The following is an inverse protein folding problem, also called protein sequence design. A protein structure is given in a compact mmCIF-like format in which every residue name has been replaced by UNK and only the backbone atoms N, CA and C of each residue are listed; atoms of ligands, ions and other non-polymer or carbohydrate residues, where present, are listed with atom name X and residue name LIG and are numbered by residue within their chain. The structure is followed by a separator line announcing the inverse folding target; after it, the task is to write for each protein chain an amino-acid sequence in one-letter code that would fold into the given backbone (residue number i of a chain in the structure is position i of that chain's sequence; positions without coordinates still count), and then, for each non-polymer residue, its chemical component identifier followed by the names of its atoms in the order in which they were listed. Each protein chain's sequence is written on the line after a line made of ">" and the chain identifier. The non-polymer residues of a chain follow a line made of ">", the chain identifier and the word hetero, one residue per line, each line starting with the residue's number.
data_IF_318353630405
#
_entry.id   IF_318353630405
#
_cell.length_a   1.000
_cell.length_b   1.000
_cell.length_c   1.000
_cell.angle_alpha   90.00
_cell.angle_beta   90.00
_cell.angle_gamma   90.00
#
_symmetry.space_group_name_H-M   'P 1'
#
loop_
_entity.id
_entity.type
_entity.pdbx_description
1 polymer ?
#
# COMPACT_ATOMS: atom_id res chain seq x y z
N UNK A 1 17.84 12.78 4.82
CA UNK A 1 18.62 11.09 4.40
C UNK A 1 18.57 11.14 2.97
N UNK A 2 20.25 11.31 2.87
CA UNK A 2 21.04 11.03 1.52
C UNK A 2 20.03 9.64 0.68
N UNK A 3 19.82 8.33 1.42
CA UNK A 3 19.13 7.15 0.81
C UNK A 3 18.23 7.12 0.80
N UNK A 4 16.82 7.60 1.05
CA UNK A 4 15.77 7.79 0.45
C UNK A 4 15.51 7.85 -0.33
N UNK A 5 15.50 8.54 -1.75
CA UNK A 5 15.41 8.67 -3.28
C UNK A 5 15.98 6.98 -3.43
N UNK A 6 17.03 6.78 -3.34
CA UNK A 6 17.21 5.26 -4.28
C UNK A 6 16.46 4.00 -3.38
N UNK A 7 15.90 4.36 -2.13
CA UNK A 7 15.46 3.49 -1.48
C UNK A 7 13.61 4.11 -2.17
N UNK A 8 13.29 4.46 -1.98
CA UNK A 8 11.87 4.89 -2.56
C UNK A 8 11.56 4.51 -4.34
N UNK A 9 13.26 4.65 -5.38
CA UNK A 9 12.64 4.04 -6.37
C UNK A 9 13.03 3.26 -6.64
N UNK A 10 14.09 2.17 -5.48
CA UNK A 10 14.22 0.58 -5.40
C UNK A 10 12.55 0.23 -5.24
N UNK A 11 12.14 0.42 -4.56
CA UNK A 11 10.76 -0.12 -3.60
C UNK A 11 9.36 0.13 -4.71
N UNK A 12 9.79 1.63 -5.66
CA UNK A 12 8.66 1.77 -6.56
C UNK A 12 8.58 0.67 -7.53
N UNK A 13 10.07 0.08 -8.00
CA UNK A 13 10.71 -0.93 -9.19
C UNK A 13 10.01 -2.05 -9.16
N UNK A 14 10.49 -2.18 -7.57
CA UNK A 14 9.51 -3.89 -7.26
C UNK A 14 8.29 -3.76 -6.79
N UNK A 15 7.42 -2.64 -6.94
CA UNK A 15 5.96 -2.69 -7.30
C UNK A 15 5.61 -2.81 -8.85
N UNK A 16 6.09 -2.22 -9.60
CA UNK A 16 6.31 -2.77 -10.74
C UNK A 16 5.87 -3.71 -11.48
N UNK A 17 6.84 -4.48 -10.63
CA UNK A 17 7.43 -5.94 -11.12
C UNK A 17 6.20 -6.59 -10.56
N UNK A 18 5.85 -6.41 -9.14
CA UNK A 18 4.72 -7.13 -8.78
C UNK A 18 3.17 -6.70 -9.40
N UNK A 19 2.96 -5.48 -9.57
CA UNK A 19 2.13 -5.26 -10.92
C UNK A 19 2.04 -6.02 -11.96
N UNK A 20 2.97 -5.67 -12.53
CA UNK A 20 3.45 -6.61 -13.77
C UNK A 20 3.17 -8.41 -13.63
N UNK A 21 3.53 -8.94 -12.36
CA UNK A 21 3.40 -10.41 -12.15
C UNK A 21 1.87 -10.33 -11.94
N UNK A 22 1.32 -9.48 -11.16
CA UNK A 22 -0.12 -9.72 -11.56
C UNK A 22 -0.88 -9.65 -12.09
N UNK A 23 -1.03 -8.96 -13.63
CA UNK A 23 -1.09 -8.89 -14.37
C UNK A 23 -1.06 -9.76 -15.75
N UNK A 24 -0.17 -10.52 -15.16
CA UNK A 24 0.49 -11.94 -15.95
C UNK A 24 0.40 -13.07 -15.96
N UNK A 25 0.36 -12.88 -14.32
CA UNK A 25 0.35 -14.26 -13.77
C UNK A 25 -1.29 -14.41 -12.87
N UNK A 26 -1.12 -13.08 -12.39
CA UNK A 26 -2.71 -13.70 -11.19
C UNK A 26 -3.79 -13.29 -12.39
N UNK A 27 -4.10 -12.21 -12.85
CA UNK A 27 -5.35 -11.89 -13.90
C UNK A 27 -5.53 -12.83 -14.65
N UNK A 28 -4.71 -13.96 -15.34
CA UNK A 28 -5.28 -14.92 -16.54
C UNK A 28 -5.80 -16.08 -15.70
N UNK A 29 -5.59 -16.33 -14.13
CA UNK A 29 -5.93 -17.43 -13.62
C UNK A 29 -7.63 -17.25 -13.24
N UNK A 30 -8.09 -15.47 -12.94
CA UNK A 30 -8.90 -15.22 -12.48
C UNK A 30 -10.15 -14.71 -13.88
N UNK A 31 -9.81 -15.01 -14.97
CA UNK A 31 -10.16 -14.65 -16.31
C UNK A 31 -11.29 -15.60 -16.32
N UNK A 32 -12.49 -15.23 -17.06
CA UNK A 32 -13.46 -16.56 -17.07
C UNK A 32 -13.16 -18.19 -17.32
N UNK A 33 -12.48 -18.41 -18.61
CA UNK A 33 -12.10 -19.43 -18.87
C UNK A 33 -11.30 -20.14 -17.77
N UNK A 34 -10.26 -19.02 -17.31
CA UNK A 34 -9.25 -19.80 -15.68
C UNK A 34 -9.69 -20.48 -14.91
N UNK A 35 -8.47 -20.96 -14.51
CA UNK A 35 -8.77 -22.45 -13.33
C UNK A 35 -9.70 -22.05 -12.36
N UNK A 36 -9.33 -20.29 -11.77
CA UNK A 36 -9.89 -19.93 -11.01
C UNK A 36 -10.93 -18.62 -10.95
N UNK A 37 -12.22 -19.01 -12.13
CA UNK A 37 -12.38 -18.16 -13.15
C UNK A 37 -13.41 -17.21 -11.96
N UNK A 38 -13.95 -16.27 -12.65
CA UNK A 38 -14.45 -14.97 -11.65
C UNK A 38 -16.15 -15.42 -11.61
N UNK A 39 -16.81 -16.30 -12.87
CA UNK A 39 -17.75 -17.18 -12.73
C UNK A 39 -17.85 -17.99 -11.71
N UNK A 40 -17.20 -18.49 -10.70
CA UNK A 40 -17.11 -19.48 -9.68
C UNK A 40 -17.95 -18.56 -8.60
N UNK A 41 -19.29 -19.09 -8.13
CA UNK A 41 -19.74 -18.38 -6.96
C UNK A 41 -18.70 -18.72 -5.66
N UNK A 42 -18.74 -17.06 -5.19
CA UNK A 42 -17.67 -16.59 -3.72
C UNK A 42 -17.29 -15.36 -3.37
N UNK A 43 -16.96 -15.54 -2.61
CA UNK A 43 -16.27 -13.90 -2.14
C UNK A 43 -15.27 -13.59 -2.94
N UNK A 44 -15.44 -12.39 -2.91
CA UNK A 44 -13.42 -11.40 -3.16
C UNK A 44 -13.04 -12.62 -4.46
N UNK A 45 -13.65 -12.80 -5.85
CA UNK A 45 -13.31 -12.97 -7.34
C UNK A 45 -12.40 -12.43 -8.01
N UNK A 46 -12.33 -11.18 -7.28
CA UNK A 46 -11.46 -9.88 -7.89
C UNK A 46 -10.10 -9.57 -7.00
N UNK A 47 -9.41 -10.50 -6.30
CA UNK A 47 -8.33 -10.55 -5.64
C UNK A 47 -6.83 -10.14 -6.23
N UNK A 48 -7.27 -10.61 -7.72
CA UNK A 48 -5.79 -10.46 -8.74
C UNK A 48 -5.65 -8.78 -8.89
N UNK A 49 -6.94 -8.16 -9.34
CA UNK A 49 -7.29 -6.60 -9.57
C UNK A 49 -6.66 -5.88 -8.29
N UNK A 50 -7.26 -6.67 -7.07
CA UNK A 50 -6.74 -5.66 -5.63
C UNK A 50 -5.42 -5.90 -5.61
N UNK A 51 -4.39 -6.61 -5.77
CA UNK A 51 -2.97 -6.82 -5.30
C UNK A 51 -2.45 -5.83 -6.77
N UNK A 52 -3.01 -6.34 -7.91
CA UNK A 52 -2.71 -5.50 -8.98
C UNK A 52 -2.49 -3.48 -8.25
N UNK A 53 -3.49 -3.21 -7.92
CA UNK A 53 -3.85 -1.79 -7.93
C UNK A 53 -3.07 -1.53 -6.40
N UNK A 54 -3.11 -2.60 -5.41
CA UNK A 54 -2.04 -2.31 -4.10
C UNK A 54 -0.86 -1.73 -4.55
N UNK A 55 -0.50 -2.54 -5.48
CA UNK A 55 1.35 -2.59 -6.28
C UNK A 55 1.51 -1.01 -6.82
N UNK A 56 0.33 -0.58 -7.64
CA UNK A 56 0.16 0.78 -8.44
C UNK A 56 -0.15 1.82 -7.37
N UNK A 57 -0.47 1.49 -5.85
CA UNK A 57 -0.69 2.80 -4.88
C UNK A 57 1.11 2.52 -4.69
N UNK A 58 1.79 1.26 -3.90
CA UNK A 58 3.07 1.05 -3.68
C UNK A 58 4.15 2.09 -5.35
N UNK A 59 3.46 2.37 -6.03
CA UNK A 59 4.71 2.71 -6.85
C UNK A 59 4.62 4.50 -6.10
N UNK A 60 3.65 4.91 -6.03
CA UNK A 60 3.29 6.48 -6.01
C UNK A 60 3.69 6.41 -4.16
N UNK A 61 3.53 6.04 -3.44
CA UNK A 61 4.21 6.37 -2.15
C UNK A 61 5.40 5.58 -2.04
N UNK A 62 6.04 4.92 -2.95
CA UNK A 62 7.81 5.10 -3.22
C UNK A 62 8.05 6.31 -4.20
N UNK A 63 7.48 6.83 -4.87
CA UNK A 63 7.70 7.97 -5.44
C UNK A 63 7.91 9.44 -4.65
N UNK A 64 7.08 8.95 -3.66
CA UNK A 64 6.13 10.18 -2.30
C UNK A 64 7.42 9.59 -1.45
N UNK A 65 7.85 8.84 -1.34
CA UNK A 65 9.49 8.77 -0.38
C UNK A 65 10.78 9.30 -0.95
N UNK A 66 10.73 9.06 -2.67
CA UNK A 66 12.26 9.29 -3.15
C UNK A 66 11.75 10.61 -3.36
N UNK A 67 10.84 11.42 -3.34
CA UNK A 67 10.68 12.96 -3.00
C UNK A 67 10.82 13.25 -2.28
N UNK A 68 11.32 12.76 -0.80
CA UNK A 68 10.95 13.22 0.48
C UNK A 68 9.57 13.65 0.91
N UNK A 69 8.78 13.68 0.54
CA UNK A 69 7.09 14.27 0.55
C UNK A 69 6.84 15.21 0.59
N UNK A 70 7.64 15.80 -0.58
CA UNK A 70 7.12 16.74 -1.24
C UNK A 70 6.65 17.29 -2.98
N UNK A 71 5.55 18.19 -2.54
CA UNK A 71 4.61 17.98 -3.45
C UNK A 71 4.62 18.28 -4.73
N UNK A 72 6.15 18.78 -5.31
CA UNK A 72 6.83 18.01 -6.71
C UNK A 72 6.80 16.76 -7.07
N UNK A 73 7.02 16.30 -6.30
CA UNK A 73 6.92 14.82 -6.47
C UNK A 73 5.42 13.78 -6.44
N UNK A 74 4.56 14.78 -5.18
CA UNK A 74 3.60 13.60 -4.44
C UNK A 74 2.90 14.03 -5.82
N UNK A 75 2.28 15.31 -6.59
CA UNK A 75 1.66 15.45 -7.15
C UNK A 75 1.81 14.64 -8.84
N UNK A 76 2.87 14.55 -9.59
CA UNK A 76 2.94 14.03 -10.73
C UNK A 76 3.32 12.60 -9.88
N UNK A 77 3.34 11.64 -9.14
CA UNK A 77 3.48 10.58 -8.56
C UNK A 77 1.81 9.84 -8.66
N UNK A 78 0.98 10.90 -7.62
CA UNK A 78 -0.57 10.49 -7.64
C UNK A 78 -1.15 11.01 -9.40
N UNK A 79 -0.59 11.63 -9.79
CA UNK A 79 -0.75 11.66 -11.46
C UNK A 79 -0.90 10.54 -12.31
N UNK A 80 0.74 10.02 -12.04
CA UNK A 80 1.09 8.34 -12.58
C UNK A 80 0.14 7.76 -12.40
N UNK A 81 0.26 7.29 -10.84
CA UNK A 81 -0.81 6.08 -9.88
C UNK A 81 -2.53 6.32 -11.12
N UNK A 82 -2.81 7.38 -10.66
CA UNK A 82 -4.42 7.29 -11.59
C UNK A 82 -4.34 7.10 -12.85
N UNK A 83 -3.41 7.73 -13.66
CA UNK A 83 -3.03 7.06 -15.43
C UNK A 83 -2.77 5.67 -15.63
N UNK A 84 -1.83 5.13 -14.34
CA UNK A 84 -1.46 3.60 -14.54
C UNK A 84 -2.99 3.00 -14.53
N UNK A 85 -3.49 2.88 -13.08
CA UNK A 85 -4.85 2.63 -12.86
C UNK A 85 -5.80 2.53 -14.41
N UNK A 86 -5.87 3.60 -14.73
CA UNK A 86 -6.88 4.03 -16.24
C UNK A 86 -6.42 2.80 -16.80
N UNK A 87 -4.91 2.93 -17.42
CA UNK A 87 -4.17 2.01 -17.96
C UNK A 87 -4.50 0.68 -17.79
N UNK A 88 -4.35 0.20 -16.28
CA UNK A 88 -4.26 -1.49 -16.27
C UNK A 88 -6.06 -1.66 -16.04
N UNK A 89 -7.03 -0.76 -15.77
CA UNK A 89 -8.85 -1.32 -16.54
C UNK A 89 -8.81 -1.42 -17.56
N UNK A 90 -8.20 -0.61 -18.74
CA UNK A 90 -8.18 -0.94 -19.80
C UNK A 90 -7.70 -1.83 -20.78
N UNK A 91 -6.48 -2.75 -19.97
CA UNK A 91 -6.05 -3.87 -20.80
C UNK A 91 -6.23 -4.66 -20.11
N UNK A 92 -7.56 -4.74 -19.27
CA UNK A 92 -8.13 -5.66 -18.21
C UNK A 92 -7.93 -7.04 -18.89
N UNK A 93 -8.57 -6.90 -19.64
CA UNK A 93 -9.25 -8.32 -20.66
C UNK A 93 -8.49 -8.40 -21.84
N UNK A 94 -7.20 -7.93 -22.34
CA UNK A 94 -6.41 -8.22 -22.69
C UNK A 94 -5.42 -9.16 -22.77
N UNK A 95 -5.31 -9.90 -21.52
CA UNK A 95 -4.63 -10.95 -20.75
C UNK A 95 -3.48 -11.35 -21.29
N UNK A 96 -2.27 -10.74 -21.15
CA UNK A 96 -1.06 -10.90 -21.39
C UNK A 96 -0.11 -11.98 -20.70
N UNK A 97 -0.19 -13.14 -20.54
CA UNK A 97 -0.26 -14.09 -20.10
C UNK A 97 1.52 -15.01 -20.62
N UNK A 98 2.54 -14.69 -19.68
CA UNK A 98 3.84 -15.66 -19.61
C UNK A 98 4.76 -14.70 -19.60
N UNK A 99 5.97 -15.04 -19.58
CA UNK A 99 7.41 -14.54 -18.83
C UNK A 99 7.55 -13.57 -19.80
N UNK A 100 7.05 -13.28 -21.37
CA UNK A 100 7.55 -12.19 -22.43
C UNK A 100 7.16 -11.19 -22.21
N UNK A 101 5.82 -11.14 -21.58
CA UNK A 101 5.08 -10.43 -21.30
C UNK A 101 5.13 -9.37 -20.18
N UNK A 102 5.51 -10.82 -18.88
CA UNK A 102 6.15 -9.83 -17.46
C UNK A 102 7.16 -9.06 -17.95
N UNK A 103 8.24 -9.37 -18.78
CA UNK A 103 9.35 -8.98 -18.82
C UNK A 103 9.17 -7.69 -19.15
N UNK A 104 8.35 -7.43 -20.84
CA UNK A 104 7.97 -6.47 -21.22
C UNK A 104 7.34 -4.71 -20.87
N UNK A 105 6.16 -5.72 -19.73
CA UNK A 105 5.67 -4.84 -18.52
C UNK A 105 6.14 -4.81 -18.01
N UNK A 106 7.00 -5.24 -17.35
CA UNK A 106 8.01 -4.50 -16.61
C UNK A 106 9.42 -3.42 -16.75
N UNK A 107 9.58 -3.73 -17.89
CA UNK A 107 10.33 -3.17 -18.47
C UNK A 107 10.03 -1.39 -19.27
N UNK A 108 8.97 -1.96 -19.44
CA UNK A 108 8.04 -0.42 -19.87
C UNK A 108 7.51 0.69 -18.88
N UNK A 109 7.28 -0.48 -17.53
CA UNK A 109 6.86 0.45 -16.13
C UNK A 109 8.42 0.94 -15.81
N UNK A 110 9.28 0.13 -15.53
CA UNK A 110 10.88 1.43 -15.26
C UNK A 110 11.54 2.02 -15.95
N UNK A 111 10.66 1.91 -17.39
CA UNK A 111 11.32 3.03 -18.27
C UNK A 111 10.19 4.90 -18.06
N UNK A 112 8.84 4.00 -17.66
CA UNK A 112 8.27 5.22 -17.28
C UNK A 112 8.46 5.63 -16.04
N UNK A 113 9.07 5.00 -15.25
CA UNK A 113 9.40 5.77 -13.36
C UNK A 113 10.74 6.42 -14.15
N UNK A 114 11.51 5.74 -14.62
CA UNK A 114 13.06 6.33 -14.81
C UNK A 114 13.00 7.87 -15.98
N UNK A 115 11.82 7.85 -16.66
CA UNK A 115 11.27 9.00 -17.14
C UNK A 115 11.05 10.55 -16.50
N UNK A 116 10.13 9.62 -15.27
CA UNK A 116 9.19 10.61 -14.60
C UNK A 116 10.35 11.09 -13.53
N UNK A 117 11.26 10.22 -13.16
CA UNK A 117 12.88 10.62 -12.10
C UNK A 117 13.17 11.46 -12.79
N UNK A 118 14.05 11.58 -14.42
CA UNK A 118 14.80 12.10 -14.73
C UNK A 118 14.00 13.98 -15.29
N UNK A 119 12.89 13.66 -15.30
CA UNK A 119 12.03 14.89 -15.56
C UNK A 119 12.20 15.94 -14.10
N UNK A 120 11.49 15.00 -13.04
CA UNK A 120 11.24 15.84 -11.64
C UNK A 120 13.41 15.80 -11.30
N UNK A 121 14.25 15.25 -11.34
CA UNK A 121 15.66 15.36 -11.10
C UNK A 121 16.03 16.88 -12.04
N UNK A 122 15.34 17.06 -13.13
CA UNK A 122 15.54 17.97 -14.04
C UNK A 122 14.86 19.30 -13.46
N UNK A 123 13.84 19.21 -12.86
CA UNK A 123 12.92 20.18 -12.99
C UNK A 123 13.30 20.37 -11.43
N UNK A 124 14.12 19.81 -10.61
CA UNK A 124 14.74 20.30 -9.28
C UNK A 124 16.51 20.60 -9.16
N UNK A 125 17.13 20.94 -10.54
CA UNK A 125 18.08 21.66 -10.60
C UNK A 125 18.14 23.03 -10.49
N UNK A 126 19.21 23.44 -9.44
CA UNK A 126 19.00 24.86 -8.57
C UNK A 126 17.98 25.56 -8.04
N UNK A 127 16.75 24.24 -7.38
CA UNK A 127 15.95 24.37 -6.53
C UNK A 127 16.90 24.42 -4.96
N UNK A 128 16.26 25.92 -4.65
CA UNK A 128 16.70 25.07 -3.17
C UNK A 128 16.53 23.61 -2.30
N UNK A 129 17.29 23.10 -1.27
CA UNK A 129 16.78 22.07 -0.46
C UNK A 129 15.84 22.26 0.45
N UNK A 130 14.91 22.25 0.29
CA UNK A 130 13.68 22.04 1.16
C UNK A 130 13.67 21.01 1.89
N UNK A 131 13.63 20.82 3.16
CA UNK A 131 13.68 19.90 4.40
C UNK A 131 12.51 18.89 3.43
N UNK A 132 12.55 17.74 4.44
CA UNK A 132 11.48 16.73 3.93
C UNK A 132 10.24 16.90 5.00
N UNK A 133 9.05 17.03 3.89
CA UNK A 133 7.72 16.89 4.66
C UNK A 133 7.30 15.71 4.92
N UNK A 134 7.32 16.20 6.46
CA UNK A 134 7.20 14.54 7.52
C UNK A 134 5.74 14.48 7.46
N UNK A 135 4.92 15.22 7.16
CA UNK A 135 3.49 15.57 7.07
C UNK A 135 3.00 14.36 6.16
N UNK A 136 3.39 14.88 4.87
CA UNK A 136 3.35 13.51 3.79
C UNK A 136 3.95 11.95 4.06
N UNK A 137 5.14 12.11 4.37
CA UNK A 137 5.52 11.26 4.87
C UNK A 137 5.06 10.31 5.95
N UNK A 138 4.52 10.86 6.76
CA UNK A 138 4.11 10.36 8.00
C UNK A 138 2.72 9.45 7.17
N UNK A 139 1.68 10.43 6.36
CA UNK A 139 0.34 9.79 5.69
C UNK A 139 0.87 8.65 4.84
N UNK A 140 1.75 8.94 4.12
CA UNK A 140 2.53 7.73 3.14
C UNK A 140 2.78 6.44 3.66
N UNK A 141 3.42 6.88 5.45
CA UNK A 141 3.61 5.36 6.05
C UNK A 141 2.02 4.82 6.52
N UNK A 142 0.80 5.66 7.04
CA UNK A 142 -0.05 5.05 7.39
C UNK A 142 -0.78 4.58 6.14
N UNK A 143 -0.63 5.04 4.84
CA UNK A 143 -1.35 4.64 3.84
C UNK A 143 -0.55 3.21 3.38
N UNK A 144 0.28 2.91 3.21
CA UNK A 144 1.06 1.75 3.32
C UNK A 144 0.92 0.58 4.15
N UNK A 145 0.84 1.44 5.48
CA UNK A 145 0.51 0.30 6.72
C UNK A 145 -1.06 -0.21 6.60
N UNK A 146 -1.59 0.60 6.38
CA UNK A 146 -3.18 -0.13 6.46
C UNK A 146 -3.01 -1.35 5.07
N UNK A 147 -3.00 -0.54 4.11
CA UNK A 147 -2.69 -1.47 2.69
C UNK A 147 -2.05 -2.53 2.91
N UNK A 148 -0.83 -2.86 3.61
CA UNK A 148 -0.31 -4.38 4.41
C UNK A 148 -1.47 -5.17 4.95
N UNK A 149 -2.36 -4.58 5.82
CA UNK A 149 -3.56 -5.41 6.59
C UNK A 149 -4.39 -6.14 5.46
N UNK A 150 -4.61 -4.99 3.95
CA UNK A 150 -5.32 -5.30 3.00
C UNK A 150 -4.60 -6.59 2.32
N UNK A 151 -3.44 -6.45 1.88
CA UNK A 151 -2.49 -7.55 0.81
C UNK A 151 -2.41 -8.77 2.08
N UNK A 152 -2.65 -8.71 3.32
CA UNK A 152 -2.11 -10.00 3.91
C UNK A 152 -3.47 -10.99 4.22
N UNK A 153 -4.45 -9.92 4.61
CA UNK A 153 -6.12 -10.25 4.23
C UNK A 153 -6.92 -10.60 3.03
N UNK A 154 -6.18 -10.24 1.57
CA UNK A 154 -6.94 -10.86 0.46
C UNK A 154 -7.39 -12.34 0.19
N UNK A 155 -7.81 -12.40 0.00
CA UNK A 155 -8.73 -13.87 0.05
C UNK A 155 -9.25 -14.15 -1.41
N UNK A 156 -9.10 -15.22 -1.60
CA UNK A 156 -10.05 -15.84 -2.87
C UNK A 156 -11.33 -16.31 -2.67
N UNK A 157 -11.93 -16.69 -3.93
CA UNK A 157 -13.18 -17.99 -3.12
C UNK A 157 -12.71 -19.24 -2.61
N UNK A 158 -12.09 -19.47 -3.44
CA UNK A 158 -11.65 -21.08 -2.70
C UNK A 158 -10.13 -21.09 -1.65
N UNK A 159 -9.01 -20.20 -1.80
CA UNK A 159 -8.43 -19.94 -0.77
C UNK A 159 -7.14 -21.07 -0.97
N UNK A 160 -7.16 -21.47 -1.86
CA UNK A 160 -6.71 -23.01 -3.01
C UNK A 160 -5.76 -22.82 -3.63
N UNK A 161 -5.32 -21.39 -4.50
CA UNK A 161 -4.60 -20.40 -5.23
C UNK A 161 -3.53 -20.68 -4.65
N UNK A 162 -2.54 -21.61 -4.96
CA UNK A 162 -1.00 -21.67 -5.03
C UNK A 162 -0.32 -20.42 -5.14
N UNK A 163 -0.64 -19.40 -6.27
CA UNK A 163 -0.02 -17.98 -6.34
C UNK A 163 -0.71 -16.60 -5.50
N UNK A 164 -1.94 -17.22 -4.80
CA UNK A 164 -2.23 -15.51 -4.33
C UNK A 164 -1.32 -15.60 -2.83
N UNK A 165 -1.57 -16.56 -2.34
CA UNK A 165 -0.08 -16.56 -0.98
C UNK A 165 1.16 -16.19 -0.89
N UNK A 166 2.11 -16.44 -2.44
CA UNK A 166 3.37 -15.63 -2.36
C UNK A 166 3.16 -14.35 -2.78
N UNK A 167 2.57 -13.90 -3.98
CA UNK A 167 1.82 -12.83 -4.33
C UNK A 167 1.51 -11.84 -3.40
N UNK A 168 0.33 -11.87 -2.44
CA UNK A 168 -0.13 -10.87 -1.41
C UNK A 168 0.78 -10.96 -0.41
N UNK A 169 2.00 -12.31 -0.09
CA UNK A 169 3.18 -11.99 1.48
C UNK A 169 4.26 -10.95 0.23
N UNK A 170 4.37 -11.09 -0.68
CA UNK A 170 5.60 -10.03 -1.31
C UNK A 170 4.98 -9.05 -1.25
N UNK A 171 3.47 -8.86 -1.55
CA UNK A 171 2.83 -7.06 -1.50
C UNK A 171 3.05 -6.77 -0.47
N UNK A 172 2.84 -7.33 0.77
CA UNK A 172 3.05 -7.21 2.15
C UNK A 172 4.41 -6.59 2.83
N UNK A 173 5.19 -7.57 2.32
CA UNK A 173 6.67 -7.15 2.88
C UNK A 173 7.12 -5.96 2.01
N UNK A 174 6.91 -5.62 0.89
CA UNK A 174 6.69 -4.14 0.40
C UNK A 174 6.29 -3.30 0.76
N UNK A 175 5.35 -3.24 1.14
CA UNK A 175 4.11 -2.40 1.90
C UNK A 175 4.85 -1.86 3.71
N UNK A 176 5.54 -3.15 4.34
CA UNK A 176 5.93 -3.01 5.84
C UNK A 176 7.20 -2.20 5.10
N UNK A 177 8.06 -2.46 4.11
CA UNK A 177 9.38 -1.53 3.78
C UNK A 177 8.70 -0.18 3.91
N UNK A 178 7.54 0.24 2.65
CA UNK A 178 7.39 1.65 2.17
C UNK A 178 7.16 2.23 3.82
N UNK A 179 5.93 1.48 4.73
CA UNK A 179 5.60 1.80 5.64
C UNK A 179 6.51 2.51 6.69
N UNK A 180 7.57 1.77 6.31
CA UNK A 180 9.05 2.17 7.44
C UNK A 180 10.05 2.99 6.78
N UNK A 181 9.86 2.51 5.97
CA UNK A 181 11.15 3.36 5.38
C UNK A 181 10.45 4.96 5.06
N UNK A 182 8.95 5.62 5.09
CA UNK A 182 8.70 6.45 5.48
C UNK A 182 8.16 7.09 6.45
N UNK A 183 8.08 6.26 7.30
CA UNK A 183 8.12 6.74 8.83
C UNK A 183 9.65 6.98 9.33
N UNK A 184 10.75 6.75 8.94
CA UNK A 184 12.19 6.72 9.21
C UNK A 184 12.43 8.23 8.32
N UNK A 185 12.31 8.65 7.32
CA UNK A 185 12.03 9.25 6.61
C UNK A 185 11.79 10.87 7.45
N UNK A 186 10.32 10.46 7.35
CA UNK A 186 9.41 11.35 8.45
C UNK A 186 10.21 11.58 9.74
N UNK A 187 11.23 10.99 10.60
CA UNK A 187 11.72 11.09 11.61
C UNK A 187 12.42 12.59 11.64
N UNK A 188 12.64 12.95 12.45
CA UNK A 188 13.47 14.34 12.58
C UNK A 188 14.91 14.52 12.86
N UNK A 189 15.33 13.08 13.59
CA UNK A 189 16.60 12.93 13.14
C UNK A 189 16.83 11.45 13.35
N UNK A 190 17.84 10.39 12.50
CA UNK A 190 18.11 9.55 12.86
C UNK A 190 18.99 9.07 13.63
N UNK A 191 18.29 8.12 14.98
CA UNK A 191 19.45 7.88 15.81
C UNK A 191 19.35 6.14 15.99
N UNK A 192 20.64 6.12 16.79
CA UNK A 192 20.78 4.44 16.53
C UNK A 192 19.56 3.18 17.14
N UNK A 193 18.98 4.03 18.58
CA UNK A 193 17.89 3.66 18.50
C UNK A 193 16.52 3.48 17.73
N UNK A 194 16.16 4.48 17.06
CA UNK A 194 14.94 4.25 15.59
C UNK A 194 15.65 3.54 14.74
N UNK A 195 16.99 3.07 14.31
CA UNK A 195 17.53 2.13 13.21
C UNK A 195 16.83 0.54 13.65
N UNK A 196 17.36 0.36 15.41
CA UNK A 196 16.92 -0.48 15.69
C UNK A 196 15.87 -1.13 15.87
N UNK A 197 15.29 0.01 16.62
CA UNK A 197 13.41 -0.18 16.51
C UNK A 197 12.73 -0.13 15.01
N UNK A 198 13.17 0.23 13.90
CA UNK A 198 12.86 0.23 12.52
C UNK A 198 13.36 -1.66 12.05
N UNK A 199 14.31 -2.19 12.48
CA UNK A 199 14.49 -3.18 11.74
C UNK A 199 13.95 -4.13 12.63
N UNK A 200 13.66 -3.91 14.09
CA UNK A 200 12.59 -4.71 14.99
C UNK A 200 11.23 -4.78 13.49
N UNK A 201 10.79 -3.95 13.74
CA UNK A 201 9.26 -3.67 13.37
C UNK A 201 9.07 -4.16 11.88
N UNK A 202 10.51 -4.18 11.54
CA UNK A 202 10.26 -4.92 9.71
C UNK A 202 10.36 -6.58 10.26
N UNK A 203 10.82 -7.20 11.28
CA UNK A 203 11.27 -8.54 11.62
C UNK A 203 9.81 -8.94 11.67
N UNK A 204 9.41 -8.02 12.82
CA UNK A 204 7.81 -8.61 13.66
C UNK A 204 6.91 -8.43 12.71
N UNK A 205 6.78 -7.31 11.34
CA UNK A 205 5.59 -7.14 10.25
C UNK A 205 6.00 -7.99 9.79
N UNK A 206 6.86 -8.38 8.94
CA UNK A 206 7.33 -9.29 7.93
C UNK A 206 6.55 -10.78 8.80
N UNK A 207 6.99 -11.24 9.78
CA UNK A 207 6.62 -12.30 10.43
C UNK A 207 5.07 -12.72 10.40
N UNK A 208 4.15 -11.20 10.87
CA UNK A 208 3.10 -11.05 11.08
C UNK A 208 2.09 -11.46 9.59
N UNK A 209 3.00 -10.49 8.71
CA UNK A 209 2.26 -10.95 7.79
C UNK A 209 2.35 -12.73 6.81
N UNK A 210 3.38 -13.13 7.28
CA UNK A 210 3.88 -14.42 6.91
C UNK A 210 2.60 -15.30 8.05
N UNK A 211 2.48 -14.80 9.12
CA UNK A 211 1.74 -15.92 10.31
C UNK A 211 0.10 -15.75 9.50
N UNK A 212 -0.04 -14.47 9.30
CA UNK A 212 -1.63 -14.11 8.71
C UNK A 212 -1.60 -14.99 7.60
N UNK A 213 -1.11 -15.36 6.42
CA UNK A 213 -1.06 -15.70 5.43
C UNK A 213 -0.91 -17.80 5.51
N UNK A 214 -0.48 -18.28 6.31
CA UNK A 214 -0.83 -19.35 6.81
C UNK A 214 -1.67 -19.99 7.86
N UNK A 215 -2.64 -19.25 8.14
CA UNK A 215 -3.84 -18.86 8.64
C UNK A 215 -5.58 -19.29 7.97
N UNK A 216 -6.24 -19.62 7.69
CA UNK A 216 -7.65 -19.84 7.17
C UNK A 216 -7.85 -18.35 7.59
N UNK A 217 -8.71 -18.49 6.45
CA UNK A 217 -9.44 -17.01 6.06
C UNK A 217 -10.48 -16.33 7.58
N UNK A 218 -10.78 -17.51 8.17
CA UNK A 218 -12.11 -17.14 9.38
C UNK A 218 -11.26 -16.86 10.51
N UNK A 219 -10.16 -17.03 11.05
CA UNK A 219 -9.28 -16.90 12.70
C UNK A 219 -8.56 -15.55 12.18
N UNK A 220 -8.40 -15.19 10.76
CA UNK A 220 -7.20 -13.75 10.63
C UNK A 220 -7.66 -12.74 11.26
N UNK A 221 -8.88 -12.66 11.28
CA UNK A 221 -9.28 -10.68 11.74
C UNK A 221 -8.06 -10.29 12.83
N UNK A 222 -8.17 -11.13 14.44
CA UNK A 222 -7.05 -10.60 15.13
C UNK A 222 -6.19 -10.85 15.30
N UNK A 223 -4.97 -11.54 14.46
CA UNK A 223 -3.75 -10.91 13.88
C UNK A 223 -3.50 -10.18 12.96
N UNK A 224 -4.79 -10.02 11.60
CA UNK A 224 -4.43 -8.11 11.26
C UNK A 224 -4.83 -7.62 12.14
N UNK A 225 -5.59 -7.36 13.06
CA UNK A 225 -5.52 -6.42 14.05
C UNK A 225 -4.60 -5.87 14.56
N UNK A 226 -3.78 -7.36 15.47
CA UNK A 226 -2.37 -6.84 15.87
C UNK A 226 -1.29 -6.27 14.98
N UNK A 227 -1.69 -6.95 13.83
CA UNK A 227 -0.42 -6.33 12.61
C UNK A 227 -0.55 -4.84 12.47
N UNK A 228 -1.93 -4.80 12.52
CA UNK A 228 -2.13 -2.80 12.02
C UNK A 228 -1.67 -2.26 13.61
N UNK A 229 -2.27 -2.53 14.81
CA UNK A 229 -2.03 -1.85 15.25
C UNK A 229 -0.29 -1.28 16.03
N UNK A 230 0.80 -2.64 15.25
CA UNK A 230 2.15 -2.85 15.55
C UNK A 230 2.70 -1.98 14.58
N UNK A 231 2.19 -2.01 13.34
CA UNK A 231 2.69 -0.75 12.22
C UNK A 231 2.55 0.23 12.73
N UNK A 232 1.34 0.89 12.98
CA UNK A 232 0.75 2.29 12.75
C UNK A 232 1.18 2.80 13.88
N UNK A 233 1.32 1.99 15.43
CA UNK A 233 2.17 2.10 16.57
C UNK A 233 3.60 2.64 16.14
N UNK A 234 4.12 1.62 15.62
CA UNK A 234 5.71 1.91 14.97
C UNK A 234 6.04 3.50 14.30
N UNK A 235 5.01 3.55 13.35
CA UNK A 235 5.04 4.73 12.87
C UNK A 235 4.85 6.00 13.30
N UNK A 236 4.00 5.71 14.70
CA UNK A 236 4.28 7.03 15.69
C UNK A 236 5.43 7.36 16.57
N UNK A 237 5.80 5.64 16.66
CA UNK A 237 7.75 5.90 17.25
C UNK A 237 7.96 6.33 16.48
N UNK A 238 8.63 5.92 15.30
CA UNK A 238 9.65 6.11 14.23
C UNK A 238 9.27 7.86 13.72
N UNK A 239 8.39 8.51 13.92
CA UNK A 239 8.20 9.45 12.95
C UNK A 239 7.98 11.00 13.78
N UNK A 240 7.35 10.54 15.13
CA UNK A 240 7.66 11.69 15.71
C UNK A 240 8.00 12.03 16.61
N UNK A 241 8.32 13.10 17.05
CA UNK A 241 9.56 13.94 17.94
C UNK A 241 9.64 13.01 19.40
N UNK A 242 10.68 13.32 19.77
CA UNK A 242 11.05 12.57 21.00
C UNK A 242 11.91 14.13 22.07
N UNK A 243 11.34 14.61 22.27
CA UNK A 243 12.09 15.84 23.31
C UNK A 243 12.43 15.17 24.28
N UNK A 244 13.61 15.76 24.75
CA UNK A 244 14.82 15.24 25.53
C UNK A 244 15.55 13.87 25.04
N UNK A 245 15.15 13.09 24.08
CA UNK A 245 15.73 12.13 23.64
C UNK A 245 14.70 10.52 24.05
N UNK A 246 14.12 11.17 24.43
CA UNK A 246 13.21 9.81 25.07
C UNK A 246 11.46 10.30 24.09
N UNK A 247 10.86 8.79 23.59
CA UNK A 247 9.73 8.81 23.89
C UNK A 247 8.50 9.32 24.96
N UNK A 248 7.73 10.19 24.26
CA UNK A 248 6.63 10.85 25.37
C UNK A 248 5.48 9.58 25.46
N UNK A 249 5.33 8.66 26.39
CA UNK A 249 5.17 7.18 26.46
C UNK A 249 3.62 7.71 26.03
N UNK A 250 2.96 8.68 26.97
CA UNK A 250 1.47 8.87 27.03
C UNK A 250 0.46 9.32 25.43
N UNK A 251 1.32 10.10 25.15
CA UNK A 251 1.41 10.47 23.43
C UNK A 251 0.96 9.20 22.41
N UNK A 252 1.97 8.19 22.60
CA UNK A 252 2.40 6.92 22.19
C UNK A 252 0.95 6.06 22.29
N UNK A 253 0.79 6.02 23.42
CA UNK A 253 -0.36 5.39 24.58
C UNK A 253 -1.45 5.59 23.45
N UNK A 254 -2.24 7.03 23.47
CA UNK A 254 -3.23 7.47 22.82
C UNK A 254 -3.14 6.86 21.87
N UNK A 255 -2.28 7.69 21.27
CA UNK A 255 -1.89 7.11 19.53
C UNK A 255 -1.96 5.37 19.31
N UNK A 256 -1.66 4.40 19.92
CA UNK A 256 -1.56 3.05 20.30
C UNK A 256 -2.95 2.86 20.13
N UNK A 257 -3.77 2.84 21.25
CA UNK A 257 -5.36 2.90 21.16
C UNK A 257 -5.73 3.27 19.69
N UNK A 258 -5.74 4.53 19.37
CA UNK A 258 -5.87 5.29 17.89
C UNK A 258 -5.41 3.62 16.34
N UNK A 259 -4.64 3.07 16.66
CA UNK A 259 -3.75 2.40 15.84
C UNK A 259 -4.35 0.90 16.26
N UNK A 260 -5.25 0.64 17.30
CA UNK A 260 -5.40 -0.76 17.60
C UNK A 260 -6.86 -0.87 16.70
N UNK A 261 -8.14 0.68 17.33
CA UNK A 261 -8.72 0.51 16.32
C UNK A 261 -9.79 1.33 15.08
N UNK A 262 -8.88 2.20 14.72
CA UNK A 262 -8.85 3.49 13.89
C UNK A 262 -8.63 2.52 12.34
N UNK A 263 -7.73 1.88 12.28
CA UNK A 263 -7.79 1.16 10.63
C UNK A 263 -9.23 0.61 10.91
N UNK A 264 -9.45 -0.61 11.36
CA UNK A 264 -10.69 -1.45 11.53
C UNK A 264 -11.85 -0.77 11.34
N UNK A 265 -12.37 0.28 12.30
CA UNK A 265 -13.39 1.43 11.94
C UNK A 265 -12.88 1.52 10.58
N UNK A 266 -12.08 2.68 10.40
CA UNK A 266 -12.09 3.06 8.61
C UNK A 266 -12.16 2.82 7.84
N UNK A 267 -11.56 0.77 7.41
CA UNK A 267 -11.52 -0.10 6.63
C UNK A 267 -13.22 0.00 6.88
N UNK A 268 -14.17 -0.72 7.99
CA UNK A 268 -15.76 -1.25 8.00
C UNK A 268 -16.10 0.28 7.29
N UNK A 269 -15.99 1.90 7.93
CA UNK A 269 -16.74 2.74 7.29
C UNK A 269 -16.69 3.20 5.86
N UNK A 270 -15.43 3.05 5.28
CA UNK A 270 -15.37 2.96 4.44
C UNK A 270 -15.83 1.93 3.46
N UNK A 271 -15.54 0.44 3.70
CA UNK A 271 -16.28 -0.74 2.75
C UNK A 271 -17.73 -0.55 2.79
N UNK A 272 -18.89 0.11 3.62
CA UNK A 272 -19.87 -0.27 4.08
C UNK A 272 -20.22 1.40 3.20
N UNK A 273 -19.61 2.20 3.39
CA UNK A 273 -20.16 3.40 2.01
C UNK A 273 -19.79 3.36 0.86
N UNK A 274 -18.99 2.50 0.33
CA UNK A 274 -18.96 1.73 -0.90
C UNK A 274 -19.57 0.63 -1.69
N UNK A 275 -20.34 0.56 -0.62
CA UNK A 275 -21.27 -1.05 -0.74
C UNK A 275 -22.62 -0.28 -0.66
N UNK A 276 -22.97 0.29 -0.09
CA UNK A 276 -24.57 0.85 0.30
C UNK A 276 -24.54 2.42 -0.56
N UNK A 277 -23.42 3.03 -0.75
CA UNK A 277 -23.71 4.49 -1.00
C UNK A 277 -23.27 5.04 -2.58
N UNK A 278 -21.85 4.41 -2.82
CA UNK A 278 -21.17 4.66 -4.10
C UNK A 278 -20.39 3.35 -4.56
N UNK A 279 -21.52 2.46 -5.71
CA UNK A 279 -21.18 1.31 -5.88
C UNK A 279 -19.79 1.23 -6.83
N UNK A 280 -18.49 2.11 -6.16
CA UNK A 280 -17.45 1.97 -7.14
C UNK A 280 -16.68 0.84 -7.65
N UNK A 281 -17.13 -0.35 -6.94
CA UNK A 281 -16.56 -1.76 -7.10
C UNK A 281 -17.06 -2.29 -8.59
N UNK A 282 -18.20 -2.09 -8.18
CA UNK A 282 -19.00 -2.37 -9.52
C UNK A 282 -19.11 -1.62 -10.95
N UNK A 283 -18.67 0.02 -10.64
CA UNK A 283 -18.69 0.70 -11.55
C UNK A 283 -16.93 0.41 -12.43
N UNK A 284 -15.97 -0.05 -11.22
CA UNK A 284 -14.58 -0.65 -11.96
C UNK A 284 -14.41 -1.99 -12.87
N UNK A 285 -15.55 -2.72 -11.86
CA UNK A 285 -15.71 -4.20 -12.88
C UNK A 285 -16.48 -4.02 -14.40
N UNK A 286 -17.60 -3.30 -14.13
CA UNK A 286 -18.28 -2.67 -15.61
C UNK A 286 -17.31 -2.29 -16.90
N UNK A 287 -16.41 -1.03 -16.15
CA UNK A 287 -15.84 -1.23 -17.12
C UNK A 287 -14.43 -1.59 -17.36
N UNK A 288 -13.71 -2.52 -16.48
CA UNK A 288 -13.31 -3.28 -16.91
C UNK A 288 -13.75 -5.18 -17.53
N UNK A 289 -14.81 -4.92 -17.88
CA UNK A 289 -15.93 -5.58 -18.53
C UNK A 289 -16.03 -6.88 -18.02
N UNK A 290 -15.72 -6.96 -16.33
CA UNK A 290 -16.09 -8.53 -15.50
C UNK A 290 -17.42 -8.70 -15.40
N UNK A 291 -17.73 -9.47 -14.94
CA UNK A 291 -19.21 -10.25 -14.91
C UNK A 291 -19.45 -9.78 -13.17
N UNK A 292 -20.53 -9.07 -13.39
CA UNK A 292 -21.05 -8.56 -12.35
C UNK A 292 -21.01 -9.43 -11.03
N UNK A 293 -20.45 -9.90 -9.97
CA UNK A 293 -20.82 -10.08 -8.68
C UNK A 293 -22.75 -9.92 -8.16
N UNK A 294 -23.03 -10.87 -8.90
CA UNK A 294 -24.51 -11.01 -7.91
C UNK A 294 -25.03 -12.05 -7.63
N UNK A 295 -24.51 -12.31 -6.66
CA UNK A 295 -24.79 -13.66 -5.19
C UNK A 295 -24.76 -12.27 -3.77
N UNK A 296 -25.21 -13.42 -2.24
CA UNK A 296 -25.06 -12.45 -1.05
C UNK A 296 -23.92 -11.94 -0.77
N UNK A 297 -22.91 -10.93 -2.24
CA UNK A 297 -21.62 -10.68 -1.80
C UNK A 297 -21.27 -9.62 -2.08
N UNK A 298 -20.90 -8.55 -1.73
CA UNK A 298 -20.69 -7.15 -2.63
C UNK A 298 -19.46 -6.78 -3.20
N UNK A 299 -19.49 -6.36 -4.45
CA UNK A 299 -18.25 -6.01 -4.95
C UNK A 299 -17.76 -4.88 -4.55
N UNK A 300 -16.68 -5.36 -3.46
CA UNK A 300 -16.17 -4.08 -3.24
C UNK A 300 -14.75 -4.22 -3.94
N UNK A 301 -13.60 -3.08 -4.11
CA UNK A 301 -12.63 -2.69 -3.80
C UNK A 301 -11.80 -2.31 -2.63
N UNK A 302 -11.14 -3.60 -2.42
CA UNK A 302 -10.57 -3.51 -0.96
C UNK A 302 -9.72 -2.73 -0.91
N UNK A 303 -8.36 -2.73 -1.98
CA UNK A 303 -7.45 -2.10 -2.17
C UNK A 303 -8.11 -0.49 -2.25
N UNK A 304 -8.69 0.24 -2.51
CA UNK A 304 -9.65 1.57 -2.34
C UNK A 304 -10.00 2.01 -0.98
N UNK A 305 -10.28 0.90 -0.30
CA UNK A 305 -11.03 0.92 0.77
C UNK A 305 -9.80 0.80 1.75
N UNK A 306 -8.72 -0.20 1.47
CA UNK A 306 -7.33 0.35 2.12
C UNK A 306 -6.79 1.81 2.08
N UNK A 307 -6.75 2.35 1.04
CA UNK A 307 -6.15 3.58 0.16
C UNK A 307 -7.23 4.42 1.39
N UNK A 308 -8.01 4.59 1.25
CA UNK A 308 -9.11 5.94 1.64
C UNK A 308 -8.88 5.87 3.51
N UNK A 309 -8.85 4.21 4.14
CA UNK A 309 -8.99 4.09 5.51
C UNK A 309 -7.22 4.87 5.96
N UNK A 310 -6.26 4.11 4.97
CA UNK A 310 -4.72 4.97 5.17
C UNK A 310 -4.84 5.99 5.23
N UNK A 311 -5.53 6.93 4.04
CA UNK A 311 -5.49 7.78 4.37
C UNK A 311 -6.07 9.00 5.67
N UNK A 312 -6.92 8.29 6.22
CA UNK A 312 -7.71 8.80 7.33
C UNK A 312 -7.14 8.30 8.71
N UNK A 313 -6.27 7.56 8.76
CA UNK A 313 -4.94 7.24 9.43
C UNK A 313 -4.57 8.30 9.33
N UNK A 314 -3.30 8.60 7.90
CA UNK A 314 -2.54 9.39 8.10
C UNK A 314 -3.76 10.92 9.05
N UNK A 315 -4.30 11.43 8.26
CA UNK A 315 -4.98 12.26 9.07
C UNK A 315 -5.02 12.86 10.58
N UNK A 316 -5.04 11.33 11.30
CA UNK A 316 -5.51 11.43 12.79
C UNK A 316 -3.79 10.79 13.00
N UNK A 317 -3.22 10.89 12.47
CA UNK A 317 -1.40 9.62 13.03
C UNK A 317 -0.53 11.42 12.61
N UNK A 318 -0.57 11.95 11.54
CA UNK A 318 0.33 13.22 11.08
C UNK A 318 0.19 14.28 11.70
N UNK A 319 -0.18 14.48 13.08
CA UNK A 319 -0.65 15.01 13.87
C UNK A 319 0.24 16.25 14.08
N UNK A 320 0.00 17.52 13.98
CA UNK A 320 1.13 18.15 13.32
C UNK A 320 2.27 19.04 14.80
N UNK A 321 1.39 19.00 16.24
CA UNK A 321 1.96 18.98 17.36
C UNK A 321 3.31 18.57 18.18
N UNK A 322 2.89 16.77 17.05
CA UNK A 322 3.81 15.78 17.51
C UNK A 322 4.56 15.51 16.45
N UNK A 323 4.24 16.23 15.25
CA UNK A 323 5.64 16.05 14.30
C UNK A 323 6.97 17.56 14.26
N UNK A 324 6.56 18.25 15.63
CA UNK A 324 7.40 19.45 16.14
C UNK A 324 6.89 20.98 15.10
N UNK A 325 5.72 20.84 14.51
CA UNK A 325 5.08 22.17 13.99
C UNK A 325 4.31 22.95 14.96
N UNK A 326 5.52 24.12 15.86
CA UNK A 326 4.75 24.81 16.77
C UNK A 326 3.88 25.93 15.55
N UNK A 327 2.98 26.07 16.32
CA UNK A 327 2.24 27.36 15.78
C UNK A 327 2.79 28.79 16.63
#
# INVERSE_FOLDING_TARGET
>A
MRSARPVGLLLSAAAVLLWAIGMTVLQPLTEPIGPWSERLPGNNAYWARDLRFVAIVAVVLGLVLAGHGRLRWTGPAVLLGGLWTAADVAIDRADPSGTGWTVLLTAGGWAVLGLLEAVLWWRERGAPRAGADRWALTGAACVAGVLTLVAAGIESPTDREPELNPSAFATGVLLVALTIGAALAAAPARTRARCVLAAGLVVAAVFGVGLIRTITPGPRALPQLALGAVLLTGVTLLAWDWPGGRPVWRRHAVAAVAALVGPVTMLVLVGITMIVLLPVGAIFTALAGNSPINAADSDVLLSLVGLLAGLGMGLLLAWPPALGYRR
#
